data_IF_574983295693
#
_entry.id   IF_574983295693
#
_cell.length_a   1.000
_cell.length_b   1.000
_cell.length_c   1.000
_cell.angle_alpha   90.00
_cell.angle_beta   90.00
_cell.angle_gamma   90.00
#
_symmetry.space_group_name_H-M   'P 1'
#
loop_
_entity.id
_entity.type
_entity.pdbx_description
1 polymer ?
#
# COMPACT_ATOMS: atom_id res chain seq x y z
N UNK A 1 33.34 -12.80 -27.36
CA UNK A 1 33.00 -12.23 -26.08
C UNK A 1 31.67 -12.84 -26.11
N UNK A 2 31.40 -13.92 -25.32
CA UNK A 2 30.09 -14.52 -25.46
C UNK A 2 29.02 -13.87 -24.08
N UNK A 3 27.97 -13.55 -25.15
CA UNK A 3 27.10 -12.83 -24.39
C UNK A 3 26.42 -14.50 -23.98
N UNK A 4 26.30 -13.52 -21.80
CA UNK A 4 25.41 -14.49 -20.98
C UNK A 4 23.77 -14.30 -21.65
N UNK A 5 23.16 -15.61 -21.82
CA UNK A 5 21.85 -15.23 -22.01
C UNK A 5 21.27 -14.97 -20.90
N UNK A 6 20.47 -13.58 -20.55
CA UNK A 6 19.84 -13.09 -19.73
C UNK A 6 18.24 -14.11 -19.00
N UNK A 7 18.32 -15.00 -18.40
CA UNK A 7 17.65 -15.45 -18.29
C UNK A 7 16.24 -14.60 -17.29
N UNK A 8 15.21 -14.29 -18.18
CA UNK A 8 13.85 -13.71 -17.41
C UNK A 8 13.24 -14.56 -17.00
N UNK A 9 12.44 -14.43 -15.72
CA UNK A 9 11.51 -15.37 -15.12
C UNK A 9 10.26 -14.14 -15.06
N UNK A 10 8.82 -14.70 -15.86
CA UNK A 10 7.76 -13.95 -15.97
C UNK A 10 7.05 -13.99 -14.65
N UNK A 11 6.97 -12.42 -13.79
CA UNK A 11 6.12 -12.59 -12.62
C UNK A 11 4.90 -12.24 -13.48
N UNK A 12 3.81 -13.00 -12.56
CA UNK A 12 2.01 -13.15 -12.69
C UNK A 12 1.24 -12.32 -11.97
N UNK A 13 0.56 -11.22 -11.48
CA UNK A 13 -0.50 -10.91 -10.79
C UNK A 13 -1.73 -11.65 -10.80
N UNK A 14 -2.53 -12.15 -9.93
CA UNK A 14 -3.79 -12.74 -9.92
C UNK A 14 -4.48 -11.97 -9.17
N UNK A 15 -5.74 -11.87 -9.79
CA UNK A 15 -6.97 -11.03 -8.51
C UNK A 15 -7.07 -11.61 -7.49
N UNK A 16 -6.78 -13.04 -7.14
CA UNK A 16 -6.97 -13.76 -5.67
C UNK A 16 -6.19 -13.11 -4.67
N UNK A 17 -5.39 -12.06 -5.46
CA UNK A 17 -4.89 -10.97 -4.08
C UNK A 17 -5.12 -9.95 -3.56
N UNK A 18 -6.41 -9.90 -4.24
CA UNK A 18 -7.23 -8.72 -3.63
C UNK A 18 -8.39 -9.64 -2.21
N UNK A 19 -8.17 -10.82 -2.47
CA UNK A 19 -9.14 -11.03 -1.66
C UNK A 19 -8.55 -11.75 -0.61
N UNK A 20 -7.39 -11.98 -0.98
CA UNK A 20 -6.28 -12.59 0.60
C UNK A 20 -6.44 -11.73 1.35
N UNK A 21 -5.78 -10.21 0.80
CA UNK A 21 -6.09 -8.83 1.20
C UNK A 21 -7.22 -8.79 2.41
N UNK A 22 -8.39 -9.15 1.53
CA UNK A 22 -9.78 -8.68 2.49
C UNK A 22 -9.79 -9.79 3.71
N UNK A 23 -9.16 -10.68 3.08
CA UNK A 23 -9.58 -11.97 4.47
C UNK A 23 -8.78 -11.47 5.56
N UNK A 24 -7.61 -10.28 5.46
CA UNK A 24 -6.27 -10.33 6.36
C UNK A 24 -7.08 -9.25 7.16
N UNK A 25 -7.92 -8.34 6.25
CA UNK A 25 -8.41 -7.24 7.07
C UNK A 25 -9.57 -7.52 8.43
N UNK A 26 -9.77 -8.36 8.10
CA UNK A 26 -10.40 -9.13 9.20
C UNK A 26 -9.94 -9.50 10.65
N UNK A 27 -8.76 -9.72 10.37
CA UNK A 27 -8.00 -10.35 11.59
C UNK A 27 -6.72 -9.02 12.50
N UNK A 28 -6.25 -8.25 11.03
CA UNK A 28 -5.47 -7.52 11.54
C UNK A 28 -5.72 -5.93 11.35
N UNK A 29 -6.92 -5.57 11.79
CA UNK A 29 -7.46 -3.81 11.14
C UNK A 29 -6.59 -3.00 11.70
N UNK A 30 -6.09 -3.14 12.47
CA UNK A 30 -4.72 -2.63 13.27
C UNK A 30 -3.42 -2.11 12.85
N UNK A 31 -3.06 -3.56 12.04
CA UNK A 31 -1.89 -3.78 11.26
C UNK A 31 -2.14 -2.47 10.03
N UNK A 32 -3.38 -3.49 9.13
CA UNK A 32 -3.93 -2.41 7.92
C UNK A 32 -3.46 -0.60 8.23
N UNK A 33 -4.24 -0.36 9.60
CA UNK A 33 -3.56 1.16 9.95
C UNK A 33 -2.20 1.83 10.12
N UNK A 34 -1.42 0.57 10.87
CA UNK A 34 -0.53 0.75 11.06
C UNK A 34 0.22 1.37 8.97
N UNK A 35 0.18 0.39 8.35
CA UNK A 35 0.82 0.23 7.39
C UNK A 35 0.57 1.81 6.44
N UNK A 36 -1.10 2.15 6.42
CA UNK A 36 -1.32 3.29 5.86
C UNK A 36 -0.71 4.27 6.75
N UNK A 37 -0.59 4.37 7.82
CA UNK A 37 0.69 5.66 8.23
C UNK A 37 1.86 4.96 7.80
N UNK A 38 2.37 4.06 8.16
CA UNK A 38 4.24 4.31 7.37
C UNK A 38 3.81 4.83 5.72
N UNK A 39 2.52 3.69 4.75
CA UNK A 39 3.13 5.05 3.57
C UNK A 39 3.08 6.04 3.09
N UNK A 40 2.00 6.52 4.12
CA UNK A 40 2.08 8.43 4.06
C UNK A 40 3.21 8.64 4.96
N UNK A 41 4.29 8.23 5.39
CA UNK A 41 5.50 8.82 5.76
C UNK A 41 6.74 8.47 4.74
N UNK A 42 6.49 7.58 4.24
CA UNK A 42 7.19 6.77 2.72
C UNK A 42 7.09 7.65 1.53
N UNK A 43 5.73 8.47 1.70
CA UNK A 43 5.19 9.73 0.86
C UNK A 43 5.76 11.22 1.41
N UNK A 44 6.89 10.94 2.48
CA UNK A 44 7.98 12.19 2.85
C UNK A 44 6.15 13.43 3.31
N UNK A 45 5.59 12.55 4.16
CA UNK A 45 4.73 13.85 4.89
C UNK A 45 5.36 14.08 6.18
N UNK A 46 5.10 15.23 6.75
CA UNK A 46 5.56 16.07 7.81
C UNK A 46 4.61 15.72 8.63
N UNK A 47 3.45 15.12 8.71
CA UNK A 47 2.38 14.91 9.82
C UNK A 47 1.49 13.77 9.02
N UNK A 48 1.07 12.93 9.70
CA UNK A 48 -0.24 12.31 9.49
C UNK A 48 -1.36 12.42 10.40
N UNK A 49 -2.41 12.22 10.09
CA UNK A 49 -3.50 13.19 11.11
C UNK A 49 -4.70 11.49 10.66
N UNK A 50 -4.95 11.01 11.67
CA UNK A 50 -5.95 9.77 11.86
C UNK A 50 -6.82 10.31 12.65
N UNK A 51 -7.71 10.18 12.07
CA UNK A 51 -9.35 9.94 12.69
C UNK A 51 -10.09 9.03 12.38
N UNK A 52 -11.10 8.65 14.26
CA UNK A 52 -11.68 7.28 14.29
C UNK A 52 -13.09 7.56 14.72
N UNK A 53 -14.06 7.40 13.69
CA UNK A 53 -15.16 7.87 13.74
C UNK A 53 -15.91 6.71 14.24
N UNK A 54 -16.72 6.53 14.60
CA UNK A 54 -18.13 5.32 14.59
C UNK A 54 -18.06 4.79 13.67
N UNK A 55 -18.02 4.68 12.24
CA UNK A 55 -18.84 3.89 10.99
C UNK A 55 -17.48 3.77 10.14
N UNK A 56 -16.12 4.92 10.63
CA UNK A 56 -15.30 4.91 9.76
C UNK A 56 -13.71 5.71 10.26
N UNK A 57 -12.37 4.95 9.69
CA UNK A 57 -11.23 5.17 10.23
C UNK A 57 -10.89 6.18 8.94
N UNK A 58 -10.82 7.66 8.78
CA UNK A 58 -9.57 8.48 7.70
C UNK A 58 -8.20 8.26 7.88
N UNK A 59 -7.25 7.92 7.76
CA UNK A 59 -5.61 8.52 7.41
C UNK A 59 -5.59 9.65 6.60
N UNK A 60 -5.22 10.40 7.05
CA UNK A 60 -4.63 11.62 6.12
C UNK A 60 -3.48 12.33 6.36
N UNK A 61 -2.81 12.59 4.77
CA UNK A 61 -1.22 12.49 4.69
C UNK A 61 -1.23 14.60 4.37
N UNK A 62 -0.16 14.91 4.65
CA UNK A 62 0.34 16.14 4.14
C UNK A 62 1.67 16.15 3.02
N UNK A 63 2.28 14.87 2.34
CA UNK A 63 3.05 14.20 1.69
C UNK A 63 2.74 14.64 0.14
N UNK A 64 3.52 13.83 -0.42
CA UNK A 64 3.60 13.95 -1.78
C UNK A 64 2.50 13.79 -2.83
N UNK A 65 1.64 12.95 -2.35
CA UNK A 65 0.36 12.67 -3.16
C UNK A 65 0.76 11.55 -4.37
N UNK A 66 -0.08 11.31 -4.68
CA UNK A 66 -0.56 10.48 -6.14
C UNK A 66 -0.73 11.83 -7.46
N UNK A 67 -0.45 11.45 -8.40
CA UNK A 67 -0.75 12.29 -9.77
C UNK A 67 -1.52 10.85 -10.21
N UNK A 68 -2.72 11.40 -10.91
CA UNK A 68 -3.64 10.31 -11.56
C UNK A 68 -2.91 9.55 -12.80
N UNK A 69 -1.78 9.47 -13.00
CA UNK A 69 -1.09 8.53 -13.82
C UNK A 69 -0.33 7.64 -12.62
N UNK A 70 -0.02 7.95 -11.70
CA UNK A 70 0.28 7.53 -10.71
C UNK A 70 -0.68 6.49 -9.33
N UNK A 71 -2.06 6.18 -10.24
CA UNK A 71 -2.98 5.92 -9.24
C UNK A 71 -3.79 4.67 -10.21
#
# INVERSE_FOLDING_TARGET
MNEEATLRIPVTVDKSHIIALGERLYGESIELVRELVNNAYDADASGVNVQINKDNIVVEDNGNGMTLEGL
#
